data_IF_096226714508
#
_entry.id   IF_096226714508
#
_cell.length_a   1.000
_cell.length_b   1.000
_cell.length_c   1.000
_cell.angle_alpha   90.00
_cell.angle_beta   90.00
_cell.angle_gamma   90.00
#
_symmetry.space_group_name_H-M   'P 1'
#
loop_
_entity.id
_entity.type
_entity.pdbx_description
1 polymer ?
#
# COMPACT_ATOMS: atom_id res chain seq x y z
N UNK A 1 25.35 -26.20 6.83
CA UNK A 1 24.19 -25.85 6.70
C UNK A 1 24.28 -24.58 6.39
N UNK A 2 23.18 -23.93 5.00
CA UNK A 2 22.94 -23.11 4.49
C UNK A 2 21.50 -22.23 4.63
N UNK A 3 21.69 -21.05 5.58
CA UNK A 3 20.73 -20.21 6.00
C UNK A 3 20.13 -19.72 5.20
N UNK A 4 18.75 -20.44 4.68
CA UNK A 4 17.79 -20.13 3.69
C UNK A 4 17.03 -19.22 4.36
N UNK A 5 17.49 -17.90 4.91
CA UNK A 5 16.40 -16.45 5.41
C UNK A 5 15.97 -16.37 3.97
N UNK A 6 15.16 -17.53 3.10
CA UNK A 6 14.61 -16.87 2.54
C UNK A 6 12.61 -17.28 2.92
N UNK A 7 12.85 -16.40 3.64
CA UNK A 7 11.18 -16.81 4.37
C UNK A 7 10.39 -15.63 3.66
N UNK A 8 9.88 -15.63 2.51
CA UNK A 8 8.82 -14.73 1.63
C UNK A 8 7.88 -13.95 2.96
N UNK A 9 7.98 -12.84 3.33
CA UNK A 9 7.03 -12.47 4.03
C UNK A 9 5.93 -12.49 3.67
N UNK A 10 4.67 -13.09 3.97
CA UNK A 10 3.48 -13.29 3.96
C UNK A 10 2.04 -12.88 4.64
N UNK A 11 1.32 -12.57 4.51
CA UNK A 11 0.48 -11.41 4.91
C UNK A 11 0.85 -10.47 6.01
N UNK A 12 2.08 -9.59 4.82
CA UNK A 12 2.51 -8.39 5.25
C UNK A 12 1.83 -7.16 5.41
N UNK A 13 1.21 -5.88 6.54
CA UNK A 13 0.97 -5.05 6.15
C UNK A 13 1.82 -3.94 6.12
N UNK A 14 1.51 -3.32 5.46
CA UNK A 14 2.38 -1.65 4.63
C UNK A 14 1.45 -0.60 5.02
N UNK A 15 2.02 0.08 6.11
CA UNK A 15 1.72 1.33 5.90
C UNK A 15 2.01 2.72 5.10
N UNK A 16 0.85 2.83 4.71
CA UNK A 16 0.96 4.12 3.48
C UNK A 16 0.55 5.17 4.46
N UNK A 17 1.24 6.64 4.19
CA UNK A 17 0.43 8.05 4.78
C UNK A 17 0.81 8.79 3.49
N UNK A 18 0.08 9.37 3.26
CA UNK A 18 -1.09 10.15 2.64
C UNK A 18 -0.67 11.33 2.93
N UNK A 19 0.32 12.71 2.67
CA UNK A 19 0.52 14.01 3.08
C UNK A 19 -0.15 15.05 1.88
N UNK A 20 -0.39 15.93 2.04
CA UNK A 20 -0.39 17.31 1.26
C UNK A 20 1.29 17.14 0.31
N UNK A 21 1.92 16.61 0.60
CA UNK A 21 3.00 16.91 0.23
C UNK A 21 3.39 15.42 -0.87
N UNK A 22 3.02 14.28 -0.93
CA UNK A 22 3.25 13.15 -1.58
C UNK A 22 2.20 12.92 -1.78
N UNK A 23 0.84 13.03 -1.71
CA UNK A 23 -0.32 12.61 -2.43
C UNK A 23 -1.20 14.16 -2.84
N UNK A 24 -1.87 14.41 -4.10
CA UNK A 24 -2.62 14.96 -4.78
C UNK A 24 -4.18 14.68 -4.18
N UNK A 25 -5.06 15.08 -3.20
CA UNK A 25 -6.49 14.56 -2.80
C UNK A 25 -7.04 15.66 -3.73
N UNK A 26 -6.90 16.02 -4.91
CA UNK A 26 -8.14 16.63 -5.42
C UNK A 26 -8.05 15.42 -7.00
N UNK A 27 -7.35 14.05 -6.67
CA UNK A 27 -7.00 13.31 -7.86
C UNK A 27 -8.38 12.31 -7.20
N UNK A 28 -8.25 11.91 -6.07
CA UNK A 28 -9.47 11.04 -5.09
C UNK A 28 -10.71 11.76 -4.50
N UNK A 29 -11.79 10.80 -4.67
CA UNK A 29 -12.84 11.26 -3.78
C UNK A 29 -12.66 11.79 -2.49
N UNK A 30 -13.07 13.46 -2.23
CA UNK A 30 -13.08 13.83 -0.84
C UNK A 30 -13.73 12.58 0.16
N UNK A 31 -13.94 11.42 0.21
CA UNK A 31 -14.71 10.36 0.73
C UNK A 31 -13.27 9.37 1.03
N UNK A 32 -12.34 9.43 0.32
CA UNK A 32 -11.05 8.46 -0.13
C UNK A 32 -11.41 7.04 -1.02
N UNK A 33 -13.14 7.23 -1.66
CA UNK A 33 -13.69 5.68 -2.14
C UNK A 33 -13.11 5.46 -3.53
N UNK A 34 -12.37 6.43 -3.89
CA UNK A 34 -12.32 5.95 -5.37
C UNK A 34 -10.31 5.49 -5.09
N UNK A 35 -10.09 4.92 -3.90
CA UNK A 35 -8.59 4.79 -3.71
C UNK A 35 -8.54 3.26 -3.96
N UNK A 36 -7.68 2.94 -5.27
CA UNK A 36 -7.25 1.52 -5.58
C UNK A 36 -5.61 1.36 -5.04
N UNK A 37 -5.58 0.12 -4.55
CA UNK A 37 -4.01 -0.51 -4.15
C UNK A 37 -4.39 -1.77 -5.30
N UNK A 38 -3.17 -1.60 -6.23
CA UNK A 38 -2.43 -3.01 -6.92
C UNK A 38 -1.36 -2.98 -6.85
N UNK A 39 -0.98 -4.22 -7.14
CA UNK A 39 0.59 -4.96 -6.70
C UNK A 39 1.41 -4.51 -8.20
N UNK A 40 2.57 -4.84 -8.16
CA UNK A 40 3.58 -4.36 -9.05
C UNK A 40 3.17 -4.78 -10.65
N UNK A 41 2.36 -5.79 -10.50
CA UNK A 41 1.68 -6.31 -12.07
C UNK A 41 0.74 -5.14 -12.54
N UNK A 42 0.15 -4.19 -11.53
CA UNK A 42 -0.85 -3.18 -12.32
C UNK A 42 -2.73 -4.43 -11.89
N UNK A 43 -2.36 -5.44 -11.91
CA UNK A 43 -3.58 -6.28 -12.55
C UNK A 43 -4.81 -6.78 -11.13
N UNK A 44 -3.29 -6.81 -9.76
CA UNK A 44 -3.75 -7.39 -8.65
C UNK A 44 -3.96 -6.61 -7.33
N UNK A 45 -5.78 -6.41 -7.70
CA UNK A 45 -5.96 -5.75 -6.64
C UNK A 45 -5.40 -5.79 -4.63
N UNK A 46 -4.92 -5.08 -4.39
CA UNK A 46 -4.68 -5.59 -2.66
C UNK A 46 -5.38 -4.73 -1.36
N UNK A 47 -6.06 -5.30 -0.75
CA UNK A 47 -6.79 -5.42 0.28
C UNK A 47 -6.22 -4.24 0.63
N UNK A 48 -6.98 -3.83 0.97
CA UNK A 48 -6.37 -2.46 2.24
C UNK A 48 -7.54 -1.67 2.74
N UNK A 49 -6.75 -1.06 4.14
CA UNK A 49 -7.74 -0.36 5.04
C UNK A 49 -7.23 0.97 5.57
N UNK A 50 -8.35 1.63 5.68
CA UNK A 50 -7.76 3.17 5.85
C UNK A 50 -8.34 3.38 7.72
N UNK A 51 -7.06 3.22 7.84
CA UNK A 51 -7.01 3.67 9.36
C UNK A 51 -7.50 5.45 9.92
N UNK A 52 -6.89 6.47 9.14
CA UNK A 52 -7.42 7.42 8.86
C UNK A 52 -7.18 8.03 8.12
N UNK A 53 -8.67 8.70 7.68
CA UNK A 53 -8.64 9.70 6.46
C UNK A 53 -8.15 11.13 6.76
N UNK A 54 -7.75 12.11 6.55
CA UNK A 54 -7.54 13.87 6.32
C UNK A 54 -7.13 14.32 5.50
N UNK A 55 -8.33 14.55 4.51
CA UNK A 55 -7.31 15.30 2.89
C UNK A 55 -6.99 16.74 3.27
N UNK A 56 -7.05 17.14 4.89
CA UNK A 56 -6.42 18.48 4.89
C UNK A 56 -5.19 18.32 5.92
N UNK A 57 -4.76 17.00 5.94
CA UNK A 57 -3.45 16.89 6.51
C UNK A 57 -2.70 15.52 6.26
N UNK A 58 -2.95 14.62 7.02
CA UNK A 58 -1.86 13.25 6.73
C UNK A 58 -3.08 12.06 7.27
N UNK A 59 -3.14 11.37 6.18
CA UNK A 59 -3.94 10.12 6.03
C UNK A 59 -2.89 9.02 5.87
N UNK A 60 -3.63 8.27 6.89
CA UNK A 60 -2.91 6.59 7.25
C UNK A 60 -3.85 5.38 6.58
N UNK A 61 -3.45 4.65 5.40
CA UNK A 61 -3.76 3.32 4.99
C UNK A 61 -2.85 2.22 5.33
N UNK A 62 -3.42 1.23 5.38
CA UNK A 62 -2.81 0.46 5.71
C UNK A 62 -2.82 -0.92 4.54
N UNK A 63 -1.83 -1.26 3.95
CA UNK A 63 -2.63 -2.14 2.19
C UNK A 63 -1.87 -3.26 3.09
N UNK A 64 -2.92 -4.50 3.03
CA UNK A 64 -2.15 -5.89 3.22
C UNK A 64 -1.35 -6.48 1.67
N UNK A 65 -0.28 -7.33 1.70
CA UNK A 65 0.17 -7.37 0.49
C UNK A 65 0.53 -8.89 0.80
N UNK A 66 0.12 -9.98 0.07
CA UNK A 66 -0.30 -11.17 0.03
C UNK A 66 0.91 -12.09 0.25
N UNK A 67 2.17 -11.32 -0.73
CA UNK A 67 3.55 -12.12 -0.43
C UNK A 67 4.37 -10.91 -0.76
N UNK A 68 5.36 -10.77 -0.44
CA UNK A 68 6.81 -10.18 -0.28
C UNK A 68 7.84 -11.04 -0.68
N UNK A 69 8.43 -11.12 -1.89
CA UNK A 69 9.78 -12.22 -1.78
C UNK A 69 10.69 -11.25 -1.35
N UNK A 70 11.57 -12.38 -0.44
CA UNK A 70 12.59 -11.85 0.16
C UNK A 70 13.93 -10.88 -0.75
N UNK A 71 14.36 -10.07 -0.29
CA UNK A 71 15.44 -9.24 -1.24
C UNK A 71 14.99 -8.55 -2.55
N UNK A 72 13.37 -8.40 -2.32
CA UNK A 72 12.88 -7.70 -3.17
C UNK A 72 12.20 -6.47 -2.93
N UNK A 73 12.33 -4.85 -3.64
CA UNK A 73 11.63 -3.72 -4.02
C UNK A 73 10.16 -4.40 -4.76
N UNK A 74 9.21 -4.51 -3.33
CA UNK A 74 7.73 -4.57 -4.49
C UNK A 74 7.48 -3.16 -5.01
N UNK A 75 6.93 -2.98 -6.25
CA UNK A 75 6.32 -1.34 -6.08
C UNK A 75 4.86 -1.92 -6.11
N UNK A 76 4.23 -0.40 -5.68
CA UNK A 76 2.95 -0.38 -5.44
C UNK A 76 1.94 -0.30 -6.29
N UNK A 77 0.92 0.38 -7.08
CA UNK A 77 0.55 1.59 -7.57
C UNK A 77 -0.68 1.96 -6.94
N UNK A 78 -0.70 2.88 -6.53
CA UNK A 78 -1.72 3.73 -6.29
C UNK A 78 -2.48 4.48 -7.64
N UNK A 79 -3.96 4.11 -7.83
CA UNK A 79 -4.91 4.99 -8.75
C UNK A 79 -6.16 5.50 -7.99
#
# INVERSE_FOLDING_TARGET
MVERSGNRLVNYQVRVELTLENFDYSKVRIDGGDLRFTDSDGVTLLPYWIEKWNPGGTSIIWVKIPEIPANSEKKIYLY
#
